data_IF_541064063817
#
_entry.id   IF_541064063817
#
_cell.length_a   1.000
_cell.length_b   1.000
_cell.length_c   1.000
_cell.angle_alpha   90.00
_cell.angle_beta   90.00
_cell.angle_gamma   90.00
#
_symmetry.space_group_name_H-M   'P 1'
#
loop_
_entity.id
_entity.type
_entity.pdbx_description
1 polymer ?
#
# COMPACT_ATOMS: atom_id res chain seq x y z
N UNK A 1 -9.44 13.89 0.96
CA UNK A 1 -9.96 12.15 1.70
C UNK A 1 -9.42 10.90 1.23
N UNK A 2 -9.05 10.56 0.61
CA UNK A 2 -8.66 9.48 0.17
C UNK A 2 -7.58 8.14 0.52
N UNK A 3 -7.26 8.46 1.83
CA UNK A 3 -6.27 8.00 2.78
C UNK A 3 -7.61 7.42 3.80
N UNK A 4 -8.27 7.38 4.00
CA UNK A 4 -9.82 6.90 4.29
C UNK A 4 -10.20 5.73 3.33
N UNK A 5 -10.44 5.98 2.00
CA UNK A 5 -10.40 4.65 1.41
C UNK A 5 -9.37 3.77 1.46
N UNK A 6 -8.11 3.96 1.34
CA UNK A 6 -7.02 3.19 1.82
C UNK A 6 -6.98 2.78 2.73
N UNK A 7 -7.04 3.31 3.69
CA UNK A 7 -7.52 2.35 5.61
C UNK A 7 -8.31 1.71 5.29
N UNK A 8 -9.40 2.07 4.43
CA UNK A 8 -10.77 0.95 4.92
C UNK A 8 -10.51 -0.48 4.29
N UNK A 9 -9.50 -0.29 2.74
CA UNK A 9 -9.29 -1.39 2.14
C UNK A 9 -8.23 -2.48 2.91
N UNK A 10 -7.00 -1.51 3.57
CA UNK A 10 -6.11 -2.27 4.62
C UNK A 10 -7.13 -2.82 5.83
N UNK A 11 -7.81 -1.92 6.59
CA UNK A 11 -8.62 -2.37 7.27
C UNK A 11 -9.64 -3.71 7.23
N UNK A 12 -10.23 -3.86 5.85
CA UNK A 12 -10.44 -4.69 5.75
C UNK A 12 -9.42 -5.66 5.54
N UNK A 13 -8.61 -5.85 4.73
CA UNK A 13 -7.35 -7.35 4.89
C UNK A 13 -6.70 -6.99 5.94
N UNK A 14 -6.77 -6.76 7.16
CA UNK A 14 -6.19 -6.82 8.26
C UNK A 14 -7.12 -7.58 9.17
N UNK A 15 -8.48 -7.10 8.96
CA UNK A 15 -9.30 -8.33 10.08
C UNK A 15 -9.47 -9.50 9.31
N UNK A 16 -8.91 -9.98 8.07
CA UNK A 16 -8.89 -11.55 7.04
C UNK A 16 -7.55 -12.46 7.79
N UNK A 17 -6.78 -11.30 7.51
CA UNK A 17 -5.20 -12.04 7.03
C UNK A 17 -4.58 -12.87 8.05
N UNK A 18 -3.80 -13.78 7.65
CA UNK A 18 -2.94 -14.72 8.50
C UNK A 18 -1.70 -13.92 8.17
N UNK A 19 -1.83 -12.48 8.40
CA UNK A 19 -0.46 -11.58 9.18
C UNK A 19 -1.37 -12.27 10.70
N UNK A 20 0.05 -12.55 11.62
CA UNK A 20 -0.31 -12.77 13.44
C UNK A 20 -1.12 -11.57 13.74
N UNK A 21 -2.83 -11.46 13.70
CA UNK A 21 -3.48 -10.25 14.36
C UNK A 21 -3.96 -10.63 15.19
N UNK A 22 -3.72 -9.70 16.60
CA UNK A 22 -3.90 -10.66 17.80
C UNK A 22 -5.49 -10.42 17.77
N UNK A 23 -5.99 -11.27 18.60
CA UNK A 23 -7.98 -11.30 18.77
C UNK A 23 -8.18 -9.97 18.97
N UNK A 24 -7.55 -9.49 19.81
CA UNK A 24 -8.34 -7.93 20.31
C UNK A 24 -8.04 -7.01 18.82
N UNK A 25 -7.18 -7.11 18.40
CA UNK A 25 -6.91 -6.24 17.17
C UNK A 25 -8.21 -6.44 15.79
N UNK A 26 -8.16 -8.15 15.87
CA UNK A 26 -9.59 -8.40 15.11
C UNK A 26 -10.78 -7.69 15.46
N UNK A 27 -10.92 -7.64 16.80
CA UNK A 27 -12.53 -7.31 17.33
C UNK A 27 -12.28 -5.68 17.41
N UNK A 28 -11.40 -5.04 17.13
CA UNK A 28 -11.26 -3.61 17.61
C UNK A 28 -11.60 -2.99 16.10
N UNK A 29 -11.46 -4.55 14.69
CA UNK A 29 -10.97 -3.73 13.58
C UNK A 29 -12.91 -4.06 12.52
N UNK A 30 -13.11 -5.32 13.32
CA UNK A 30 -14.22 -5.24 12.95
C UNK A 30 -15.67 -4.13 13.75
N UNK A 31 -15.26 -3.76 14.71
CA UNK A 31 -16.16 -2.54 15.46
C UNK A 31 -16.38 -1.47 14.52
N UNK A 32 -14.86 -0.80 14.17
CA UNK A 32 -14.21 0.25 13.32
C UNK A 32 -15.09 -0.08 11.74
N UNK A 33 -15.16 -1.72 11.57
CA UNK A 33 -15.77 -1.46 10.51
C UNK A 33 -17.19 -1.44 10.29
N UNK A 34 -18.20 -2.12 11.37
CA UNK A 34 -19.15 -1.76 11.67
C UNK A 34 -19.72 -0.53 11.64
N UNK A 35 -19.01 0.67 12.47
CA UNK A 35 -19.09 2.05 12.42
C UNK A 35 -19.38 2.65 10.97
N UNK A 36 -18.26 2.29 10.16
CA UNK A 36 -17.88 2.89 8.83
C UNK A 36 -19.14 2.61 8.26
N UNK A 37 -19.32 1.08 8.23
CA UNK A 37 -20.70 0.88 7.59
C UNK A 37 -22.53 1.17 7.93
N UNK A 38 -22.19 1.61 9.18
CA UNK A 38 -23.20 2.61 9.82
C UNK A 38 -23.36 4.05 9.25
N UNK A 39 -21.93 4.54 9.01
CA UNK A 39 -21.96 6.01 9.07
C UNK A 39 -22.71 6.03 7.30
N UNK A 40 -22.18 5.09 6.62
CA UNK A 40 -22.41 4.77 4.80
C UNK A 40 -24.60 4.66 5.08
N UNK A 41 -25.22 3.88 5.94
CA UNK A 41 -26.40 3.76 5.96
C UNK A 41 -26.18 2.40 5.23
N UNK A 42 -25.22 1.56 5.18
CA UNK A 42 -25.20 0.23 4.90
C UNK A 42 -24.52 -0.73 5.90
N UNK A 43 -25.22 -0.73 7.24
CA UNK A 43 -25.09 -1.73 8.44
C UNK A 43 -25.01 -3.11 7.94
N UNK A 44 -25.92 -3.52 7.26
CA UNK A 44 -26.95 -4.70 6.75
C UNK A 44 -25.34 -5.47 6.16
N UNK A 45 -24.77 -4.34 5.31
CA UNK A 45 -23.29 -5.26 4.44
C UNK A 45 -21.83 -4.97 5.26
N UNK A 46 -22.12 -4.87 6.18
CA UNK A 46 -21.00 -5.53 6.95
C UNK A 46 -19.89 -6.97 6.47
N UNK A 47 -21.15 -7.79 6.56
CA UNK A 47 -20.57 -9.34 6.47
C UNK A 47 -20.69 -9.60 4.70
N UNK A 48 -20.61 -8.63 4.29
CA UNK A 48 -20.47 -8.43 2.61
C UNK A 48 -19.18 -8.20 2.34
N UNK A 49 -18.69 -7.17 3.06
CA UNK A 49 -17.67 -6.49 3.01
C UNK A 49 -16.31 -7.51 3.67
N UNK A 50 -16.68 -8.28 4.91
CA UNK A 50 -16.14 -9.11 5.24
C UNK A 50 -15.79 -10.09 4.34
N UNK A 51 -16.49 -10.73 3.97
CA UNK A 51 -16.79 -11.57 2.50
C UNK A 51 -15.46 -11.23 1.43
N UNK A 52 -16.16 -9.99 1.13
CA UNK A 52 -14.89 -9.60 -0.16
C UNK A 52 -13.23 -9.48 0.38
N UNK A 53 -12.98 -8.94 1.69
CA UNK A 53 -11.70 -9.25 2.30
C UNK A 53 -11.11 -10.58 2.54
N UNK A 54 -12.16 -11.63 2.46
CA UNK A 54 -11.59 -13.42 2.85
C UNK A 54 -11.26 -13.29 1.15
N UNK A 55 -12.53 -13.07 0.32
CA UNK A 55 -12.43 -13.61 -1.13
C UNK A 55 -10.75 -13.16 -1.51
N UNK A 56 -10.17 -11.48 -1.08
CA UNK A 56 -8.83 -10.91 -1.54
C UNK A 56 -8.11 -12.03 -1.39
N UNK A 57 -7.98 -11.99 0.11
CA UNK A 57 -6.48 -12.85 0.26
C UNK A 57 -6.54 -13.96 -0.04
N UNK A 58 -7.67 -14.71 0.09
CA UNK A 58 -7.65 -16.34 -0.74
C UNK A 58 -7.16 -16.10 -2.30
N UNK A 59 -7.76 -14.70 -2.95
CA UNK A 59 -6.96 -14.65 -4.60
C UNK A 59 -5.78 -14.41 -5.07
N UNK A 60 -4.81 -13.62 -3.47
CA UNK A 60 -3.43 -12.83 -3.75
C UNK A 60 -2.58 -14.37 -3.27
N UNK A 61 -2.99 -15.13 -2.18
CA UNK A 61 -2.64 -16.41 -1.92
C UNK A 61 -2.43 -17.57 -3.01
N UNK A 62 -3.76 -17.65 -3.66
CA UNK A 62 -3.69 -18.40 -4.94
C UNK A 62 -3.16 -18.08 -6.10
N UNK A 63 -2.40 -16.42 -6.21
CA UNK A 63 -1.59 -15.90 -6.81
C UNK A 63 -0.11 -16.23 -5.92
N UNK A 64 0.04 -15.94 -5.07
CA UNK A 64 1.99 -15.57 -4.66
C UNK A 64 1.70 -16.56 -3.24
N UNK A 65 2.68 -17.57 -3.26
CA UNK A 65 3.47 -17.80 -1.93
C UNK A 65 4.82 -16.82 -1.56
N UNK A 66 4.00 -16.16 -0.92
CA UNK A 66 5.09 -15.43 -0.01
C UNK A 66 6.95 -15.68 0.26
N UNK A 67 7.02 -17.24 0.64
CA UNK A 67 7.94 -17.93 1.26
C UNK A 67 8.97 -18.45 0.16
N UNK A 68 7.53 -19.26 -0.84
CA UNK A 68 8.15 -19.31 -2.40
C UNK A 68 9.16 -17.86 -3.04
N UNK A 69 8.73 -16.81 -2.95
CA UNK A 69 9.26 -15.58 -3.60
C UNK A 69 10.39 -15.69 -3.08
N UNK A 70 10.47 -15.58 -1.50
CA UNK A 70 11.44 -14.80 -0.65
C UNK A 70 12.68 -15.91 -1.26
N UNK A 71 12.43 -16.94 -1.33
CA UNK A 71 13.38 -18.41 -1.76
C UNK A 71 14.03 -17.67 -2.93
N UNK A 72 13.17 -17.48 -3.91
CA UNK A 72 13.52 -17.30 -5.19
C UNK A 72 14.21 -16.22 -5.60
N UNK A 73 13.84 -14.80 -4.84
CA UNK A 73 14.58 -13.98 -4.79
C UNK A 73 16.30 -13.81 -4.13
N UNK A 74 16.25 -14.79 -2.96
CA UNK A 74 17.47 -14.73 -2.46
C UNK A 74 18.31 -15.57 -3.78
N UNK A 75 17.96 -16.72 -3.98
CA UNK A 75 18.54 -17.97 -5.14
C UNK A 75 18.59 -16.81 -6.28
N UNK A 76 18.18 -16.34 -6.70
CA UNK A 76 18.46 -15.60 -8.06
C UNK A 76 19.61 -13.96 -8.10
N UNK A 77 19.36 -13.51 -6.19
CA UNK A 77 20.31 -12.48 -6.46
C UNK A 77 21.44 -12.50 -6.30
N UNK A 78 22.56 -13.12 -5.99
CA UNK A 78 23.72 -13.74 -6.36
C UNK A 78 23.99 -13.98 -7.78
N UNK A 79 23.06 -14.44 -8.79
CA UNK A 79 23.26 -14.56 -10.17
C UNK A 79 22.86 -14.26 -10.74
N UNK A 80 22.51 -12.73 -10.85
CA UNK A 80 21.96 -11.65 -11.44
C UNK A 80 20.48 -12.37 -12.29
N UNK A 81 19.76 -13.07 -11.58
CA UNK A 81 18.52 -13.54 -12.41
C UNK A 81 16.97 -13.54 -11.90
N UNK A 82 16.98 -11.92 -11.17
CA UNK A 82 16.13 -11.24 -9.97
C UNK A 82 15.39 -10.85 -11.35
N UNK A 83 14.95 -10.76 -12.35
CA UNK A 83 14.33 -10.50 -13.58
C UNK A 83 13.21 -11.46 -13.93
N UNK A 84 14.14 -12.54 -14.17
CA UNK A 84 12.97 -13.78 -14.88
C UNK A 84 12.26 -14.41 -13.45
N UNK A 85 12.53 -14.05 -12.10
CA UNK A 85 11.65 -14.35 -10.79
C UNK A 85 10.81 -13.38 -11.01
N UNK A 86 11.02 -12.23 -11.26
CA UNK A 86 9.70 -10.63 -11.12
C UNK A 86 8.86 -10.98 -12.50
N UNK A 87 9.27 -11.76 -13.65
CA UNK A 87 8.34 -11.82 -14.70
C UNK A 87 7.37 -12.69 -14.50
N UNK A 88 7.73 -14.08 -13.80
CA UNK A 88 6.93 -14.72 -13.19
C UNK A 88 5.23 -14.40 -12.44
N UNK A 89 5.88 -13.17 -11.36
CA UNK A 89 4.99 -12.87 -10.74
C UNK A 89 4.12 -11.50 -11.10
N UNK A 90 4.98 -10.77 -12.21
CA UNK A 90 4.37 -9.50 -12.70
C UNK A 90 3.61 -10.38 -14.26
N UNK A 91 3.53 -11.39 -14.17
CA UNK A 91 2.46 -12.11 -15.26
C UNK A 91 1.29 -12.40 -14.67
N UNK A 92 1.34 -12.00 -13.62
CA UNK A 92 -0.31 -12.67 -12.64
C UNK A 92 -0.75 -11.05 -11.93
N UNK A 93 0.07 -10.12 -12.61
CA UNK A 93 -0.64 -8.56 -12.47
C UNK A 93 -1.84 -8.75 -13.09
N UNK A 94 -2.69 -8.92 -14.19
CA UNK A 94 -4.19 -8.94 -14.40
C UNK A 94 -4.95 -9.65 -13.61
N UNK A 95 -4.91 -10.99 -12.55
CA UNK A 95 -5.66 -11.34 -12.07
C UNK A 95 -5.14 -10.45 -10.46
N UNK A 96 -4.31 -10.47 -10.50
CA UNK A 96 -3.82 -9.40 -9.04
C UNK A 96 -5.03 -8.22 -9.23
N UNK A 97 -4.96 -7.28 -10.02
CA UNK A 97 -5.94 -6.47 -10.38
C UNK A 97 -6.85 -6.48 -10.61
N UNK A 98 -7.98 -7.78 -10.96
CA UNK A 98 -9.02 -8.46 -10.40
C UNK A 98 -9.75 -8.57 -9.06
N UNK A 99 -8.21 -9.18 -8.26
CA UNK A 99 -8.21 -9.30 -6.73
C UNK A 99 -8.83 -7.73 -6.26
N UNK A 100 -7.80 -7.26 -6.49
CA UNK A 100 -8.07 -5.59 -5.66
C UNK A 100 -9.36 -4.97 -6.21
N UNK A 101 -9.94 -4.83 -7.49
CA UNK A 101 -11.01 -4.58 -7.99
C UNK A 101 -12.40 -5.09 -7.46
N UNK A 102 -12.04 -6.68 -7.04
CA UNK A 102 -13.60 -6.70 -6.37
C UNK A 102 -13.20 -6.92 -5.18
N UNK A 103 -12.25 -6.43 -4.26
CA UNK A 103 -12.24 -5.83 -3.37
C UNK A 103 -13.13 -4.69 -2.62
N UNK A 104 -12.22 -3.68 -3.88
CA UNK A 104 -12.82 -2.14 -3.81
C UNK A 104 -14.18 -2.28 -4.23
N UNK A 105 -14.91 -2.82 -5.08
CA UNK A 105 -16.57 -3.37 -5.20
C UNK A 105 -16.87 -4.01 -4.06
N UNK A 106 -16.43 -4.64 -3.23
CA UNK A 106 -16.98 -5.06 -2.18
C UNK A 106 -17.69 -4.29 -0.56
N UNK A 107 -15.73 -3.65 -0.58
CA UNK A 107 -16.16 -2.18 0.01
C UNK A 107 -16.90 -1.26 -0.12
N UNK A 108 -17.24 -0.77 -1.29
CA UNK A 108 -18.12 0.44 -1.67
C UNK A 108 -19.87 0.10 -1.04
N UNK A 109 -20.34 -0.23 -0.89
CA UNK A 109 -21.37 -0.57 -0.44
C UNK A 109 -21.04 0.38 1.51
N UNK A 110 -20.33 0.38 2.04
CA UNK A 110 -19.71 1.01 3.42
C UNK A 110 -18.99 2.18 3.05
N UNK A 111 -19.01 2.66 1.90
CA UNK A 111 -18.52 4.27 1.22
C UNK A 111 -19.11 4.86 1.28
N UNK A 112 -19.43 5.94 2.07
CA UNK A 112 -20.05 7.07 2.22
C UNK A 112 -20.56 7.76 0.54
N UNK A 113 -21.35 8.36 0.27
CA UNK A 113 -21.36 8.35 -1.49
C UNK A 113 -20.73 9.46 -2.05
N UNK A 114 -20.32 10.60 -1.30
CA UNK A 114 -19.37 11.57 -0.96
C UNK A 114 -17.93 10.92 -1.55
N UNK A 115 -17.82 9.71 -1.19
CA UNK A 115 -16.08 9.49 -1.03
C UNK A 115 -16.28 8.26 -2.14
N UNK A 116 -16.87 8.11 -2.78
CA UNK A 116 -17.05 6.93 -3.57
C UNK A 116 -16.43 6.92 -4.95
N UNK A 117 -16.28 8.23 -5.41
CA UNK A 117 -15.59 9.05 -6.05
C UNK A 117 -13.51 8.57 -6.36
N UNK A 118 -13.55 8.40 -5.27
CA UNK A 118 -12.11 8.05 -4.66
C UNK A 118 -11.79 6.80 -4.64
N UNK A 119 -13.07 5.31 -4.64
CA UNK A 119 -12.41 4.22 -5.52
C UNK A 119 -11.90 4.37 -6.75
N UNK A 120 -12.86 5.08 -7.52
CA UNK A 120 -12.17 5.16 -8.96
C UNK A 120 -10.63 5.03 -8.82
N UNK A 121 -10.33 6.61 -8.32
CA UNK A 121 -8.96 6.84 -8.13
C UNK A 121 -8.35 6.03 -7.46
N UNK A 122 -8.52 5.05 -6.21
CA UNK A 122 -7.92 4.18 -5.59
C UNK A 122 -7.35 3.12 -6.36
N UNK A 123 -8.38 2.80 -7.10
CA UNK A 123 -8.23 1.70 -8.00
C UNK A 123 -6.96 1.77 -9.45
N UNK A 124 -6.92 2.92 -9.77
CA UNK A 124 -6.48 3.52 -10.67
C UNK A 124 -5.34 3.53 -10.12
N UNK A 125 -4.15 4.25 -9.27
CA UNK A 125 -3.59 4.50 -8.42
C UNK A 125 -2.99 2.92 -8.09
N UNK A 126 -3.69 2.14 -7.41
CA UNK A 126 -3.37 0.93 -7.43
C UNK A 126 -3.17 0.14 -8.63
N UNK A 127 -3.71 0.47 -9.99
CA UNK A 127 -2.68 -0.79 -10.70
C UNK A 127 -1.42 0.01 -11.63
N UNK A 128 -1.66 1.59 -11.46
CA UNK A 128 -0.47 2.12 -12.19
C UNK A 128 0.62 2.03 -10.68
N UNK A 129 0.26 1.52 -10.00
CA UNK A 129 1.50 1.09 -9.32
C UNK A 129 1.94 -0.25 -9.37
N UNK A 130 1.27 -1.29 -9.69
CA UNK A 130 1.53 -2.11 -10.29
C UNK A 130 1.92 -2.52 -11.67
N UNK A 131 1.90 -1.83 -12.34
CA UNK A 131 2.41 -1.61 -13.46
C UNK A 131 3.35 -0.63 -13.49
N UNK A 132 3.77 0.11 -12.50
CA UNK A 132 5.07 0.61 -12.28
C UNK A 132 6.01 -0.12 -11.76
N UNK A 133 5.79 -1.32 -10.84
CA UNK A 133 6.86 -2.30 -10.34
C UNK A 133 7.08 -3.51 -11.53
N UNK A 134 5.89 -3.60 -12.41
CA UNK A 134 5.58 -4.59 -13.53
C UNK A 134 6.61 -4.19 -14.58
N UNK A 135 7.23 -3.24 -14.72
CA UNK A 135 7.54 -2.56 -15.83
C UNK A 135 8.44 -2.93 -16.09
N UNK A 136 8.48 -3.67 -17.49
CA UNK A 136 9.34 -4.53 -18.35
C UNK A 136 9.66 -5.84 -17.49
N UNK A 137 8.76 -6.52 -17.32
CA UNK A 137 8.31 -7.73 -16.23
C UNK A 137 9.21 -7.85 -14.92
N UNK A 138 9.04 -6.46 -14.77
CA UNK A 138 9.84 -6.21 -13.28
C UNK A 138 10.95 -5.63 -13.06
N UNK A 139 11.60 -5.43 -14.19
CA UNK A 139 12.98 -4.70 -14.57
C UNK A 139 13.69 -3.79 -12.91
N UNK A 140 12.53 -2.84 -13.03
CA UNK A 140 12.59 -1.73 -11.65
C UNK A 140 12.90 -2.52 -10.67
N UNK A 141 11.91 -3.42 -9.84
CA UNK A 141 11.83 -4.20 -8.82
C UNK A 141 13.35 -5.16 -8.82
N UNK A 142 13.60 -5.28 -10.26
CA UNK A 142 14.78 -6.19 -9.98
C UNK A 142 15.89 -5.72 -9.43
N UNK A 143 16.13 -4.53 -10.06
CA UNK A 143 17.04 -3.41 -9.89
C UNK A 143 17.17 -2.92 -8.27
N UNK A 144 15.93 -2.80 -8.20
CA UNK A 144 15.70 -2.13 -6.67
C UNK A 144 16.44 -3.00 -5.52
N UNK A 145 16.11 -4.06 -5.87
CA UNK A 145 16.69 -5.16 -5.24
C UNK A 145 18.27 -5.80 -5.13
N UNK A 146 18.26 -5.80 -6.26
CA UNK A 146 20.41 -6.13 -7.14
C UNK A 146 21.03 -5.18 -6.11
N UNK A 147 20.57 -3.49 -6.10
CA UNK A 147 21.11 -2.42 -5.40
C UNK A 147 21.14 -2.46 -4.16
N UNK A 148 20.67 -3.57 -3.09
CA UNK A 148 20.53 -3.66 -2.08
C UNK A 148 19.78 -2.43 -1.35
N UNK A 149 18.28 -2.05 -2.07
CA UNK A 149 17.14 -1.54 -1.81
C UNK A 149 15.94 -1.76 -0.47
N UNK A 150 15.92 -3.26 -0.26
CA UNK A 150 15.45 -3.79 1.14
C UNK A 150 16.17 -4.12 1.93
N UNK A 151 17.36 -4.10 1.85
CA UNK A 151 18.10 -4.25 3.53
C UNK A 151 18.73 -2.80 3.63
N UNK A 152 18.60 -1.36 2.94
CA UNK A 152 18.36 -0.06 2.75
C UNK A 152 16.78 0.25 3.50
N UNK A 153 16.18 -0.22 2.97
CA UNK A 153 15.01 0.00 4.00
C UNK A 153 14.54 -0.10 5.07
N UNK A 154 15.07 -1.27 5.72
CA UNK A 154 15.05 -2.40 6.47
C UNK A 154 16.33 -1.29 7.68
N UNK A 155 17.26 -1.21 7.38
CA UNK A 155 18.34 -0.35 8.14
C UNK A 155 17.95 1.12 8.25
N UNK A 156 16.91 1.85 7.35
CA UNK A 156 16.65 2.79 7.26
C UNK A 156 15.32 2.90 8.60
N UNK A 157 14.53 2.16 8.90
CA UNK A 157 13.52 1.68 9.68
C UNK A 157 13.39 2.80 10.82
N UNK A 158 14.58 3.17 11.59
CA UNK A 158 14.95 3.75 12.85
C UNK A 158 14.57 5.50 12.06
N UNK A 159 15.43 5.68 11.07
CA UNK A 159 15.45 6.86 10.36
C UNK A 159 14.63 7.55 9.82
N UNK A 160 13.27 6.28 8.84
CA UNK A 160 12.11 6.92 8.84
C UNK A 160 11.34 7.21 9.98
N UNK A 161 11.46 6.24 11.17
CA UNK A 161 10.44 6.17 12.40
C UNK A 161 10.84 7.97 12.88
N UNK A 162 11.78 8.32 12.45
CA UNK A 162 12.25 9.65 13.03
C UNK A 162 11.71 10.74 12.54
N UNK A 163 11.53 10.50 10.88
CA UNK A 163 10.81 11.31 9.46
C UNK A 163 8.74 11.57 10.35
N UNK A 164 8.82 10.43 10.10
CA UNK A 164 7.16 9.97 11.08
C UNK A 164 7.18 10.68 12.32
N UNK A 165 8.11 11.01 13.46
CA UNK A 165 8.15 11.13 14.24
C UNK A 165 7.31 12.62 14.28
N UNK A 166 8.36 13.33 13.88
CA UNK A 166 7.96 14.73 13.73
C UNK A 166 6.43 15.25 13.01
N UNK A 167 5.76 14.15 12.55
CA UNK A 167 4.13 14.25 12.29
C UNK A 167 3.52 13.79 13.61
N UNK A 168 3.96 12.30 14.10
CA UNK A 168 3.49 11.97 15.02
C UNK A 168 3.24 13.10 16.15
N UNK A 169 3.71 14.04 16.48
CA UNK A 169 3.87 15.03 17.57
C UNK A 169 2.28 15.28 17.30
N UNK A 170 1.86 15.50 16.13
CA UNK A 170 0.64 16.92 16.41
C UNK A 170 -0.44 15.81 15.93
N UNK A 171 -0.45 14.72 16.26
CA UNK A 171 -1.65 13.14 15.52
C UNK A 171 -3.04 13.77 15.80
N UNK A 172 -3.22 14.19 16.98
CA UNK A 172 -4.42 15.42 16.91
C UNK A 172 -4.51 15.89 16.18
N UNK A 173 -4.12 17.40 15.78
CA UNK A 173 -4.25 17.93 15.03
C UNK A 173 -4.17 17.75 13.68
N UNK A 174 -3.56 16.66 13.17
CA UNK A 174 -3.54 16.20 11.22
C UNK A 174 -5.27 15.62 11.32
N UNK A 175 -6.05 15.15 12.50
CA UNK A 175 -7.51 15.07 11.80
C UNK A 175 -8.03 16.18 11.13
N UNK A 176 -7.84 17.69 11.55
CA UNK A 176 -8.48 18.72 11.57
C UNK A 176 -7.32 19.31 10.23
N UNK A 177 -6.45 18.58 9.62
CA UNK A 177 -6.07 18.99 8.52
C UNK A 177 -6.54 18.99 7.06
N UNK A 178 -6.47 20.41 5.83
CA UNK A 178 -7.51 20.53 5.23
C UNK A 178 -6.48 18.86 4.38
N UNK A 179 -7.36 19.16 2.94
CA UNK A 179 -6.42 17.50 2.20
C UNK A 179 -4.93 18.84 1.99
N UNK A 180 -5.00 19.90 1.49
CA UNK A 180 -3.84 20.31 1.34
C UNK A 180 -2.37 20.41 2.34
N UNK A 181 -3.02 20.60 4.01
CA UNK A 181 -2.18 20.36 4.64
C UNK A 181 -1.55 19.27 5.26
N UNK A 182 -2.05 17.95 4.83
CA UNK A 182 -2.55 16.83 4.63
C UNK A 182 -0.91 16.77 3.77
N UNK A 183 -1.88 16.74 2.81
CA UNK A 183 -0.53 16.48 1.18
C UNK A 183 0.87 18.03 1.71
N UNK A 184 1.09 18.78 2.15
CA UNK A 184 2.30 19.01 2.57
C UNK A 184 3.12 18.48 3.57
N UNK A 185 2.31 17.85 4.90
CA UNK A 185 2.96 16.55 5.64
C UNK A 185 3.32 15.60 4.83
N UNK A 186 2.54 15.18 3.69
CA UNK A 186 3.21 14.02 2.98
C UNK A 186 4.61 14.06 2.49
N UNK A 187 4.22 15.56 1.94
CA UNK A 187 5.66 16.00 1.01
C UNK A 187 7.11 15.80 2.12
N UNK A 188 6.78 16.58 3.28
CA UNK A 188 7.82 16.51 4.56
C UNK A 188 8.62 15.70 4.61
N UNK A 189 7.47 14.15 4.91
CA UNK A 189 7.87 13.44 5.08
C UNK A 189 8.56 12.55 4.09
N UNK A 190 8.31 12.39 2.48
CA UNK A 190 9.12 12.07 1.49
C UNK A 190 10.25 12.79 1.54
N UNK A 191 10.25 13.85 1.57
CA UNK A 191 11.29 14.48 1.33
C UNK A 191 12.41 13.93 2.59
N UNK A 192 11.62 14.20 3.42
CA UNK A 192 12.97 13.78 4.51
C UNK A 192 13.26 11.94 4.64
N UNK A 193 12.49 11.14 4.13
CA UNK A 193 12.75 9.75 3.82
C UNK A 193 13.54 9.81 2.65
N UNK A 194 12.94 10.87 1.38
CA UNK A 194 14.32 10.86 0.48
C UNK A 194 15.46 11.65 0.42
N UNK A 195 15.72 12.14 1.51
CA UNK A 195 16.87 12.86 2.06
C UNK A 195 18.05 12.21 2.85
N UNK A 196 17.64 11.31 3.78
CA UNK A 196 18.00 10.35 4.45
C UNK A 196 18.42 8.87 3.30
N UNK A 197 17.42 8.67 2.36
CA UNK A 197 17.36 8.32 0.89
C UNK A 197 18.73 8.63 0.23
N UNK A 198 19.48 9.58 0.73
CA UNK A 198 20.82 9.87 -0.20
C UNK A 198 22.34 9.97 0.76
N UNK A 199 21.91 9.78 2.18
CA UNK A 199 23.30 9.83 3.02
C UNK A 199 23.67 8.22 3.18
N UNK A 200 22.67 7.69 2.87
CA UNK A 200 22.94 6.31 3.30
C UNK A 200 23.33 5.23 1.67
N UNK A 201 22.85 5.46 0.70
CA UNK A 201 22.14 5.26 -0.50
C UNK A 201 22.83 4.58 -1.13
N UNK A 202 22.65 3.99 -2.13
CA UNK A 202 23.38 3.50 -4.04
C UNK A 202 22.53 5.08 -4.58
N UNK A 203 23.06 5.23 -5.13
CA UNK A 203 21.31 6.32 -6.49
C UNK A 203 20.71 5.81 -7.03
N UNK A 204 20.68 4.52 -7.11
CA UNK A 204 19.82 3.71 -7.66
C UNK A 204 18.13 3.57 -6.63
N UNK A 205 17.81 2.87 -5.54
CA UNK A 205 17.14 2.72 -4.75
C UNK A 205 16.74 4.23 -4.04
N UNK A 206 17.19 4.86 -3.68
CA UNK A 206 17.11 6.11 -3.27
C UNK A 206 15.96 7.07 -4.38
N UNK A 207 16.32 6.89 -5.82
CA UNK A 207 15.58 7.49 -6.87
C UNK A 207 14.69 6.74 -7.44
N UNK A 208 14.51 5.39 -6.75
CA UNK A 208 13.16 4.82 -7.28
C UNK A 208 12.16 4.81 -5.87
N UNK A 209 12.53 4.82 -4.45
CA UNK A 209 11.53 5.73 -3.33
C UNK A 209 11.19 6.64 -3.76
N UNK A 210 11.75 7.73 -4.40
CA UNK A 210 11.66 8.77 -4.50
C UNK A 210 10.38 9.10 -5.95
N UNK A 211 10.31 8.28 -6.79
CA UNK A 211 9.45 7.61 -7.79
C UNK A 211 8.64 7.42 -7.69
N UNK A 212 8.70 6.01 -6.72
CA UNK A 212 7.15 5.34 -5.82
C UNK A 212 6.51 7.13 -4.76
N UNK A 213 7.49 7.50 -4.17
CA UNK A 213 6.93 8.71 -3.21
C UNK A 213 5.93 9.95 -4.28
N UNK A 214 6.74 10.35 -5.43
CA UNK A 214 5.62 10.94 -6.24
C UNK A 214 4.41 10.34 -6.71
N UNK A 215 4.73 9.12 -7.28
CA UNK A 215 3.87 8.59 -7.83
C UNK A 215 2.61 8.37 -6.90
N UNK A 216 2.54 7.98 -5.45
CA UNK A 216 1.43 7.91 -4.34
C UNK A 216 1.35 9.41 -4.18
N UNK A 217 1.90 10.41 -4.11
CA UNK A 217 1.76 11.69 -4.09
C UNK A 217 0.40 12.01 -5.54
N UNK A 218 0.49 11.91 -6.28
CA UNK A 218 -0.51 11.96 -7.53
C UNK A 218 -1.96 11.21 -7.42
N UNK A 219 -1.47 9.91 -6.15
CA UNK A 219 -3.22 9.41 -6.01
C UNK A 219 -4.01 10.23 -5.05
N UNK A 220 -3.00 10.89 -4.30
CA UNK A 220 -3.41 11.72 -2.74
C UNK A 220 -4.18 13.01 -3.65
N UNK A 221 -5.30 13.96 -3.08
CA UNK A 221 -6.23 14.82 -3.67
C UNK A 221 -5.42 15.79 -3.24
N UNK A 222 -3.91 15.81 -3.73
CA UNK A 222 -2.96 17.14 -3.64
C UNK A 222 -3.38 17.89 -4.96
N UNK A 223 -2.44 19.41 -5.00
CA UNK A 223 -2.71 20.38 -6.01
C UNK A 223 -1.51 19.35 -6.55
N UNK A 224 -1.47 19.12 -8.07
CA UNK A 224 -0.27 18.98 -8.95
C UNK A 224 0.93 19.68 -8.77
N UNK A 225 1.90 19.64 -8.58
CA UNK A 225 3.10 20.12 -8.77
C UNK A 225 3.79 19.73 -9.67
#
# INVERSE_FOLDING_TARGET
MMWKVFIFAFLAVGVLGDIEIPNDKREQLKQILTEQCKKAGAEDKVPDVETAGRNFIECVKGLFDINQIKNEIEAAKPVGALDEVFKKYCAKSPQLNGCIDALFDGVTPCVPTENRGHIATAKNSTRQLIDFICYKDGDRIALFIAEGGPECMGQSTESVKQCFAKVQENKDEIKNYSDEEKCAKFDEVSTCVGDRSGEVFHPTPGIMAESLFRFIRKGLPCTPK
#
